data_IF_407492370592
#
_entry.id   IF_407492370592
#
_cell.length_a   1.000
_cell.length_b   1.000
_cell.length_c   1.000
_cell.angle_alpha   90.00
_cell.angle_beta   90.00
_cell.angle_gamma   90.00
#
_symmetry.space_group_name_H-M   'P 1'
#
loop_
_entity.id
_entity.type
_entity.pdbx_description
1 polymer ?
#
# COMPACT_ATOMS: atom_id res chain seq x y z
N UNK A 1 9.23 2.32 -25.72
CA UNK A 1 8.88 2.52 -24.16
C UNK A 1 7.66 3.07 -23.20
N UNK A 2 6.51 3.69 -24.37
CA UNK A 2 5.67 3.91 -23.66
C UNK A 2 4.24 3.04 -23.65
N UNK A 3 3.91 1.94 -24.85
CA UNK A 3 3.17 1.24 -24.57
C UNK A 3 2.97 0.36 -23.07
N UNK A 4 4.14 0.15 -22.20
CA UNK A 4 3.98 -0.87 -21.47
C UNK A 4 3.13 -0.31 -20.30
N UNK A 5 3.58 1.33 -20.01
CA UNK A 5 2.93 2.12 -18.95
C UNK A 5 1.29 2.14 -18.71
N UNK A 6 0.81 1.93 -19.87
CA UNK A 6 -0.62 2.60 -20.19
C UNK A 6 -1.14 1.23 -19.81
N UNK A 7 -0.74 -0.27 -20.21
CA UNK A 7 -1.69 -1.09 -19.88
C UNK A 7 -1.80 -1.69 -18.63
N UNK A 8 -0.58 -0.85 -17.68
CA UNK A 8 -0.41 -1.58 -16.69
C UNK A 8 -1.48 -0.86 -15.88
N UNK A 9 -1.62 0.58 -15.90
CA UNK A 9 -2.32 2.00 -15.43
C UNK A 9 -4.11 1.36 -15.47
N UNK A 10 -4.62 0.82 -17.06
CA UNK A 10 -5.76 0.44 -17.31
C UNK A 10 -6.25 -0.53 -16.46
N UNK A 11 -5.60 -1.48 -15.95
CA UNK A 11 -5.74 -2.62 -15.75
C UNK A 11 -5.71 -2.84 -14.07
N UNK A 12 -5.10 -1.53 -13.65
CA UNK A 12 -5.38 -1.13 -12.04
C UNK A 12 -6.30 -0.15 -11.46
N UNK A 13 -7.13 0.60 -12.27
CA UNK A 13 -8.29 1.26 -12.25
C UNK A 13 -9.40 0.84 -12.20
N UNK A 14 -9.56 -0.54 -13.13
CA UNK A 14 -10.64 -1.52 -13.19
C UNK A 14 -10.62 -2.29 -12.15
N UNK A 15 -10.01 -2.47 -11.51
CA UNK A 15 -9.79 -3.14 -10.20
C UNK A 15 -10.20 -2.82 -9.28
N UNK A 16 -9.58 -1.39 -8.82
CA UNK A 16 -9.95 -0.15 -7.77
C UNK A 16 -11.49 -0.12 -7.56
N UNK A 17 -12.37 0.07 -8.50
CA UNK A 17 -13.83 0.24 -8.56
C UNK A 17 -14.64 -1.18 -7.85
N UNK A 18 -14.08 -2.16 -7.71
CA UNK A 18 -14.20 -3.20 -7.44
C UNK A 18 -14.23 -3.41 -6.00
N UNK A 19 -12.86 -2.99 -5.23
CA UNK A 19 -12.44 -3.50 -3.80
C UNK A 19 -12.73 -2.27 -2.98
N UNK A 20 -13.18 -1.25 -2.99
CA UNK A 20 -13.38 -0.27 -2.33
C UNK A 20 -15.11 -0.37 -1.75
N UNK A 21 -15.58 -0.98 -2.40
CA UNK A 21 -17.41 -1.08 -2.34
C UNK A 21 -17.63 -2.42 -1.36
N UNK A 22 -16.78 -3.28 -1.53
CA UNK A 22 -16.84 -4.36 -0.47
C UNK A 22 -16.22 -4.34 0.82
N UNK A 23 -15.58 -4.09 1.03
CA UNK A 23 -14.21 -3.82 2.21
C UNK A 23 -15.25 -3.03 3.37
N UNK A 24 -15.91 -2.49 3.07
CA UNK A 24 -17.00 -1.98 4.02
C UNK A 24 -18.59 -2.79 3.82
N UNK A 25 -18.59 -3.82 3.00
CA UNK A 25 -19.69 -4.12 3.27
C UNK A 25 -19.66 -5.86 4.04
N UNK A 26 -18.66 -6.29 4.16
CA UNK A 26 -18.66 -7.26 4.51
C UNK A 26 -18.40 -7.90 6.17
N UNK A 27 -18.82 -6.70 6.77
CA UNK A 27 -19.30 -6.59 8.17
C UNK A 27 -20.53 -6.97 9.20
N UNK A 28 -21.02 -6.82 7.96
CA UNK A 28 -22.49 -7.09 8.25
C UNK A 28 -23.39 -8.10 7.93
N UNK A 29 -23.10 -8.79 6.54
CA UNK A 29 -23.89 -9.97 6.12
C UNK A 29 -23.44 -11.31 6.51
N UNK A 30 -22.43 -11.86 7.11
CA UNK A 30 -22.20 -13.26 7.67
C UNK A 30 -23.22 -13.66 8.92
N UNK A 31 -24.38 -13.34 8.62
CA UNK A 31 -25.41 -14.02 9.44
C UNK A 31 -26.43 -14.67 8.89
N UNK A 32 -25.94 -15.63 7.89
CA UNK A 32 -27.55 -16.11 7.36
C UNK A 32 -27.15 -17.35 6.84
N UNK A 33 -27.24 -18.60 7.90
CA UNK A 33 -27.84 -20.08 7.42
C UNK A 33 -27.73 -20.97 8.54
N UNK A 34 -29.65 -20.62 9.35
CA UNK A 34 -30.11 -20.85 10.70
C UNK A 34 -30.37 -22.25 10.88
N UNK A 35 -30.74 -23.31 9.81
CA UNK A 35 -31.77 -24.29 10.20
C UNK A 35 -31.11 -25.81 10.15
N UNK A 36 -30.07 -25.76 10.33
CA UNK A 36 -29.65 -27.39 10.30
C UNK A 36 -27.94 -27.47 12.08
N UNK A 37 -27.97 -26.70 12.03
CA UNK A 37 -27.06 -27.05 13.49
C UNK A 37 -27.62 -26.28 14.75
N UNK A 38 -29.15 -26.38 15.11
CA UNK A 38 -29.37 -25.72 16.17
C UNK A 38 -29.70 -26.29 17.57
N UNK A 39 -29.33 -27.90 17.23
CA UNK A 39 -29.29 -28.64 18.29
C UNK A 39 -27.97 -29.39 19.07
N UNK A 40 -27.04 -29.78 18.13
CA UNK A 40 -25.35 -29.50 18.55
C UNK A 40 -24.82 -28.37 18.58
N UNK A 41 -25.22 -27.46 18.59
CA UNK A 41 -24.45 -25.59 19.04
C UNK A 41 -24.88 -25.55 20.36
N UNK A 42 -26.11 -26.22 20.84
CA UNK A 42 -26.03 -26.05 22.61
C UNK A 42 -25.32 -26.26 23.41
N UNK A 43 -24.62 -28.30 23.15
CA UNK A 43 -23.56 -28.43 23.87
C UNK A 43 -22.40 -28.00 23.96
N UNK A 44 -21.95 -27.04 22.33
CA UNK A 44 -20.45 -26.88 22.03
C UNK A 44 -20.60 -25.02 22.81
N UNK A 45 -21.64 -24.67 22.60
CA UNK A 45 -21.84 -23.60 23.07
C UNK A 45 -21.38 -23.26 24.45
N UNK A 46 -22.28 -24.12 25.55
CA UNK A 46 -22.14 -24.04 26.76
C UNK A 46 -20.24 -24.55 27.23
N UNK A 47 -19.79 -24.90 26.57
CA UNK A 47 -18.47 -25.17 26.42
C UNK A 47 -17.21 -23.81 26.20
N UNK A 48 -17.48 -23.11 24.74
CA UNK A 48 -17.18 -22.33 24.60
C UNK A 48 -17.30 -20.99 24.50
N UNK A 49 -18.59 -21.02 25.60
CA UNK A 49 -18.51 -19.63 26.43
C UNK A 49 -17.92 -19.55 27.63
N UNK A 50 -17.34 -20.40 27.96
CA UNK A 50 -16.37 -20.18 29.15
C UNK A 50 -14.84 -19.80 28.74
N UNK A 51 -14.26 -19.84 27.44
CA UNK A 51 -13.03 -20.32 26.93
C UNK A 51 -13.20 -18.47 26.38
N UNK A 52 -14.17 -18.57 25.77
CA UNK A 52 -14.19 -16.96 24.87
C UNK A 52 -14.10 -15.88 25.74
N UNK A 53 -12.15 -15.57 25.70
CA UNK A 53 -12.27 -14.10 26.52
C UNK A 53 -12.35 -13.36 25.17
N UNK A 54 -12.90 -11.91 25.41
CA UNK A 54 -12.82 -11.33 24.47
C UNK A 54 -11.99 -10.41 23.73
N UNK A 55 -11.44 -10.86 22.74
CA UNK A 55 -10.40 -10.25 22.60
C UNK A 55 -10.42 -8.92 22.27
N UNK A 56 -9.64 -7.88 22.61
CA UNK A 56 -9.69 -6.70 22.91
C UNK A 56 -9.62 -6.02 21.83
N UNK A 57 -9.77 -4.66 21.45
CA UNK A 57 -9.08 -4.11 20.28
C UNK A 57 -7.86 -3.99 20.65
N UNK A 58 -7.54 -3.74 21.28
CA UNK A 58 -5.62 -4.06 21.81
C UNK A 58 -5.07 -4.81 21.28
N UNK A 59 -5.82 -5.90 21.94
CA UNK A 59 -4.98 -7.25 21.10
C UNK A 59 -5.02 -7.50 19.52
N UNK A 60 -5.85 -7.01 18.76
CA UNK A 60 -5.92 -7.07 17.52
C UNK A 60 -4.93 -5.72 16.83
N UNK A 61 -4.89 -4.91 17.39
CA UNK A 61 -3.33 -3.58 17.25
C UNK A 61 -2.07 -4.17 17.84
N UNK A 62 -2.26 -5.02 18.70
CA UNK A 62 -0.96 -5.21 19.04
C UNK A 62 0.06 -6.72 19.47
N UNK A 63 -1.61 -7.32 18.84
CA UNK A 63 -1.49 -9.10 19.25
C UNK A 63 -0.58 -9.63 18.53
N UNK A 64 0.05 -10.86 18.25
CA UNK A 64 0.68 -11.47 17.35
C UNK A 64 0.26 -12.03 15.94
N UNK A 65 -1.51 -11.70 16.06
CA UNK A 65 -2.15 -11.54 14.86
C UNK A 65 -2.03 -10.57 13.77
N UNK A 66 -1.15 -9.61 13.96
CA UNK A 66 -1.34 -8.36 13.16
C UNK A 66 0.04 -8.91 12.47
N UNK A 67 0.47 -9.34 12.90
CA UNK A 67 1.99 -9.74 12.18
C UNK A 67 1.74 -11.31 11.52
N UNK A 68 0.44 -12.18 11.60
CA UNK A 68 0.23 -13.23 11.00
C UNK A 68 -0.40 -12.98 9.30
N UNK A 69 0.70 -13.26 8.83
CA UNK A 69 0.80 -14.02 7.09
C UNK A 69 -0.67 -14.12 6.81
N UNK A 70 -0.86 -13.53 6.11
CA UNK A 70 -2.59 -14.30 5.34
C UNK A 70 -2.07 -15.68 4.39
N UNK A 71 -2.42 -17.05 5.10
CA UNK A 71 -1.77 -17.95 4.16
C UNK A 71 -3.22 -18.57 3.58
N UNK A 72 -4.10 -17.74 3.36
CA UNK A 72 -5.62 -18.32 2.76
C UNK A 72 -5.39 -17.79 1.25
N UNK A 73 -4.98 -18.51 0.21
CA UNK A 73 -5.34 -18.02 -1.36
C UNK A 73 -6.44 -18.45 -1.51
N UNK A 74 -7.32 -19.03 -0.92
CA UNK A 74 -8.77 -19.70 -1.05
C UNK A 74 -10.08 -18.40 -0.90
N UNK A 75 -10.37 -17.96 -1.94
CA UNK A 75 -11.25 -16.74 -1.73
C UNK A 75 -11.33 -16.01 -3.18
N UNK A 76 -12.60 -15.62 -3.92
CA UNK A 76 -12.51 -14.96 -4.64
C UNK A 76 -11.66 -13.54 -5.13
N UNK A 77 -11.35 -13.14 -3.64
CA UNK A 77 -10.62 -11.75 -3.60
C UNK A 77 -9.26 -11.90 -3.58
N UNK A 78 -8.43 -13.37 -3.44
CA UNK A 78 -7.15 -13.18 -3.64
C UNK A 78 -6.72 -13.45 -5.04
N UNK A 79 -7.46 -14.11 -5.81
CA UNK A 79 -7.26 -14.01 -7.14
C UNK A 79 -6.53 -12.45 -7.85
N UNK A 80 -7.33 -11.70 -7.48
CA UNK A 80 -6.69 -10.03 -8.01
C UNK A 80 -5.90 -9.00 -7.15
N UNK A 81 -6.13 -10.01 -5.83
CA UNK A 81 -4.88 -8.77 -5.10
C UNK A 81 -3.41 -9.26 -4.82
N UNK A 82 -3.27 -10.66 -5.07
CA UNK A 82 -1.99 -11.31 -4.97
C UNK A 82 -1.15 -10.51 -6.01
N UNK A 83 -1.71 -10.75 -8.00
CA UNK A 83 -0.98 -9.71 -8.56
C UNK A 83 -0.68 -8.67 -8.41
N UNK A 84 -1.91 -7.86 -7.86
CA UNK A 84 -1.74 -6.20 -7.44
C UNK A 84 -0.83 -5.99 -6.41
N UNK A 85 -0.60 -6.76 -5.46
CA UNK A 85 0.30 -6.81 -4.06
C UNK A 85 2.13 -6.59 -4.79
N UNK A 86 2.23 -7.87 -5.70
CA UNK A 86 3.62 -8.07 -6.27
C UNK A 86 4.06 -7.13 -7.06
N UNK A 87 2.87 -6.84 -8.04
CA UNK A 87 3.44 -5.84 -9.18
C UNK A 87 3.53 -4.40 -8.19
N UNK A 88 2.80 -3.73 -7.65
CA UNK A 88 2.95 -2.85 -6.16
C UNK A 88 4.05 -2.98 -5.53
N UNK A 89 4.67 -3.85 -4.87
CA UNK A 89 5.88 -4.49 -4.48
C UNK A 89 7.33 -3.82 -5.40
N UNK A 90 6.93 -4.39 -6.69
CA UNK A 90 7.81 -4.92 -7.35
C UNK A 90 8.21 -3.36 -8.08
N UNK A 91 7.08 -2.47 -8.15
CA UNK A 91 6.90 -1.09 -8.42
C UNK A 91 7.85 -0.37 -7.13
N UNK A 92 7.46 -0.57 -6.12
CA UNK A 92 7.92 0.20 -5.29
C UNK A 92 9.67 0.05 -5.33
N UNK A 93 10.03 -1.48 -5.51
CA UNK A 93 11.19 -1.65 -5.57
C UNK A 93 12.23 -0.88 -6.56
N UNK A 94 11.71 -0.67 -7.66
CA UNK A 94 12.07 -0.09 -8.96
C UNK A 94 12.38 1.51 -8.32
N UNK A 95 11.17 1.81 -7.58
CA UNK A 95 11.52 3.51 -7.15
C UNK A 95 12.44 3.89 -6.11
N UNK A 96 12.67 2.94 -4.65
CA UNK A 96 13.50 2.88 -4.49
C UNK A 96 15.17 2.04 -4.71
N UNK A 97 15.32 2.32 -6.11
CA UNK A 97 16.35 1.37 -6.47
C UNK A 97 16.85 2.86 -7.23
N UNK A 98 16.87 4.33 -6.87
CA UNK A 98 16.92 5.55 -7.64
C UNK A 98 18.94 5.44 -7.62
N UNK A 99 18.97 5.48 -8.87
CA UNK A 99 20.60 5.25 -9.27
C UNK A 99 20.89 4.01 -9.58
N UNK A 100 20.76 2.88 -9.03
CA UNK A 100 20.80 1.53 -9.12
C UNK A 100 20.30 0.29 -9.00
N UNK A 101 20.71 -0.78 -8.61
CA UNK A 101 19.79 -2.03 -8.13
C UNK A 101 19.74 -2.34 -7.00
N UNK A 102 20.28 -1.68 -5.80
CA UNK A 102 20.54 -1.44 -4.42
C UNK A 102 19.94 -0.18 -3.85
N UNK A 103 18.95 0.01 -2.33
CA UNK A 103 18.40 0.92 -2.40
C UNK A 103 19.52 1.91 -2.23
N UNK A 104 19.47 3.24 -1.44
CA UNK A 104 19.87 4.22 -1.59
C UNK A 104 21.40 4.33 -2.09
N UNK A 105 21.66 4.66 -3.24
CA UNK A 105 22.68 4.63 -4.16
C UNK A 105 23.85 5.93 -3.90
N UNK A 106 24.33 6.26 -2.97
CA UNK A 106 24.63 7.22 -2.01
C UNK A 106 25.98 7.93 -3.09
N UNK A 107 26.16 9.06 -3.93
CA UNK A 107 27.35 9.03 -4.57
C UNK A 107 27.01 8.78 -6.12
N UNK A 108 25.78 8.22 -6.48
CA UNK A 108 25.74 8.40 -8.26
C UNK A 108 24.89 10.23 -8.30
N UNK A 109 24.43 10.81 -9.75
CA UNK A 109 24.07 11.59 -10.08
C UNK A 109 22.74 11.86 -9.81
N UNK A 110 22.11 10.46 -9.93
CA UNK A 110 20.66 10.06 -9.96
C UNK A 110 20.01 10.64 -8.63
N UNK A 111 20.85 9.74 -7.44
CA UNK A 111 21.18 9.87 -6.13
C UNK A 111 20.57 11.80 -5.71
N UNK A 112 21.58 12.39 -6.18
CA UNK A 112 22.06 13.99 -6.08
C UNK A 112 20.87 14.45 -6.47
N UNK A 113 20.55 14.01 -7.84
CA UNK A 113 19.25 14.85 -8.41
C UNK A 113 17.71 14.93 -7.32
N UNK A 114 17.64 13.78 -7.05
CA UNK A 114 17.01 13.44 -5.82
C UNK A 114 16.59 14.60 -4.99
N UNK A 115 18.16 14.76 -3.95
CA UNK A 115 17.99 15.46 -2.97
C UNK A 115 18.08 17.00 -3.50
N UNK A 116 18.55 17.30 -4.59
CA UNK A 116 18.74 18.67 -5.18
C UNK A 116 17.23 19.32 -5.90
N UNK A 117 16.43 18.58 -6.34
CA UNK A 117 15.43 18.54 -7.21
C UNK A 117 14.21 18.48 -6.29
N UNK A 118 14.39 17.49 -5.58
CA UNK A 118 12.67 17.52 -4.48
C UNK A 118 13.31 17.77 -2.99
N UNK A 119 14.27 16.87 -2.17
CA UNK A 119 14.35 17.05 -0.79
C UNK A 119 14.47 18.44 -0.43
N UNK A 120 15.87 19.23 -0.78
CA UNK A 120 16.13 20.41 -0.74
C UNK A 120 14.84 21.24 -0.94
N UNK A 121 14.44 21.22 -1.89
CA UNK A 121 13.15 22.68 -1.96
C UNK A 121 11.42 22.29 -1.66
N UNK A 122 11.33 21.32 -1.41
CA UNK A 122 10.61 20.47 -1.09
C UNK A 122 9.84 19.91 0.89
N UNK A 123 10.73 19.35 0.79
CA UNK A 123 10.61 19.37 2.57
C UNK A 123 11.92 19.48 3.49
N UNK A 124 12.82 20.93 3.31
CA UNK A 124 13.31 21.48 4.09
C UNK A 124 12.83 21.70 5.56
N UNK A 125 11.68 21.68 5.61
CA UNK A 125 11.38 21.85 6.64
C UNK A 125 11.66 20.34 7.94
N UNK A 126 12.50 19.22 7.04
CA UNK A 126 12.54 18.19 8.14
C UNK A 126 14.13 18.29 8.60
N UNK A 127 13.97 17.53 9.79
CA UNK A 127 15.20 17.93 10.61
C UNK A 127 16.34 17.26 10.01
N UNK A 128 17.82 17.69 9.99
CA UNK A 128 18.71 16.84 9.55
C UNK A 128 18.94 17.02 8.17
N UNK A 129 19.98 16.26 7.24
CA UNK A 129 20.48 16.67 6.09
C UNK A 129 19.63 16.43 4.82
N UNK A 130 19.17 16.86 3.79
CA UNK A 130 18.63 16.17 2.72
C UNK A 130 18.47 15.02 2.23
N UNK A 131 20.15 14.38 2.51
CA UNK A 131 20.70 13.41 1.86
C UNK A 131 20.13 12.33 3.06
N UNK A 132 19.91 12.10 4.13
CA UNK A 132 19.40 11.26 5.04
C UNK A 132 18.06 10.92 4.98
N UNK A 133 17.26 11.80 4.58
CA UNK A 133 16.06 11.60 3.85
C UNK A 133 15.47 10.82 3.10
N UNK A 134 16.32 11.70 1.52
CA UNK A 134 16.89 10.51 0.27
C UNK A 134 16.93 9.41 1.00
N UNK A 135 18.02 8.90 1.31
CA UNK A 135 18.38 7.32 1.74
C UNK A 135 17.33 6.94 2.64
N UNK A 136 16.71 7.50 3.62
CA UNK A 136 15.53 6.43 4.23
C UNK A 136 14.60 6.47 3.00
N UNK A 137 14.14 7.32 2.47
CA UNK A 137 12.78 7.37 1.31
C UNK A 137 13.41 5.61 0.57
N UNK A 138 14.79 5.85 -0.01
CA UNK A 138 14.85 4.84 -0.73
C UNK A 138 14.90 3.04 0.10
N UNK A 139 15.08 3.65 0.70
CA UNK A 139 15.26 2.34 2.00
C UNK A 139 14.01 1.92 2.24
N UNK A 140 13.28 2.77 2.56
CA UNK A 140 11.45 2.21 2.70
C UNK A 140 11.06 1.57 1.39
N UNK A 141 11.09 2.45 0.53
CA UNK A 141 10.58 1.42 -0.90
C UNK A 141 10.92 0.35 -1.52
N UNK A 142 12.24 0.51 -0.90
CA UNK A 142 12.88 -1.29 -1.81
C UNK A 142 12.24 -1.92 -0.45
N UNK A 143 13.20 -2.27 0.66
CA UNK A 143 12.66 -2.83 1.37
C UNK A 143 11.39 -2.99 1.60
N UNK A 144 10.01 -2.30 2.25
CA UNK A 144 8.87 -1.89 1.51
C UNK A 144 8.04 -2.64 1.07
N UNK A 145 8.89 -2.50 -0.73
CA UNK A 145 8.17 -3.31 -1.59
C UNK A 145 8.18 -4.68 -1.77
N UNK A 146 9.58 -5.08 -1.58
CA UNK A 146 10.29 -6.08 -1.39
C UNK A 146 9.69 -7.24 -0.64
N UNK A 147 8.65 -6.55 1.05
CA UNK A 147 8.15 -7.04 1.89
C UNK A 147 6.66 -7.43 1.72
N UNK A 148 6.44 -6.37 0.92
CA UNK A 148 4.77 -6.30 0.28
C UNK A 148 4.73 -7.12 -1.23
N UNK A 149 6.10 -7.50 -1.54
CA UNK A 149 5.71 -8.48 -2.98
C UNK A 149 6.13 -9.55 -2.48
N UNK A 150 6.99 -10.23 -1.59
CA UNK A 150 6.77 -11.50 -0.41
C UNK A 150 5.26 -11.81 -0.27
N UNK A 151 4.75 -11.40 0.68
CA UNK A 151 4.12 -10.86 1.65
C UNK A 151 4.33 -11.47 3.02
N UNK A 152 5.62 -11.02 3.52
CA UNK A 152 5.91 -10.79 4.51
C UNK A 152 5.89 -9.66 5.53
N UNK A 153 5.13 -9.64 6.83
CA UNK A 153 5.24 -8.24 7.57
C UNK A 153 4.27 -7.07 6.49
N UNK A 154 3.24 -7.81 5.90
CA UNK A 154 2.77 -7.07 4.47
C UNK A 154 2.35 -5.75 5.60
N UNK A 155 1.56 -5.57 6.73
CA UNK A 155 0.98 -4.78 7.45
C UNK A 155 1.85 -3.48 6.97
N UNK A 156 2.56 -3.49 8.59
CA UNK A 156 3.95 -2.81 8.65
C UNK A 156 4.67 -2.29 7.39
N UNK A 157 4.98 -2.80 6.47
CA UNK A 157 5.95 -2.47 4.72
C UNK A 157 4.24 -1.62 4.61
N UNK A 158 3.19 -1.89 4.35
CA UNK A 158 2.05 -0.96 3.46
C UNK A 158 2.06 0.05 4.19
N UNK A 159 1.97 0.06 5.48
CA UNK A 159 1.69 1.54 6.63
C UNK A 159 3.57 2.61 6.17
N UNK A 160 4.67 1.80 6.02
CA UNK A 160 5.59 2.64 5.58
C UNK A 160 5.74 3.22 4.32
N UNK A 161 5.07 2.55 3.17
CA UNK A 161 5.24 2.74 1.51
C UNK A 161 3.71 3.38 1.32
N UNK A 162 2.97 3.93 2.52
CA UNK A 162 2.15 4.59 2.19
C UNK A 162 2.57 6.16 2.79
N UNK A 163 3.36 6.17 3.84
CA UNK A 163 4.07 6.97 4.08
C UNK A 163 4.73 7.56 2.94
N UNK A 164 5.68 7.16 2.70
CA UNK A 164 6.39 7.52 1.25
C UNK A 164 5.86 8.25 0.04
N UNK A 165 4.71 7.25 -0.10
CA UNK A 165 3.31 8.12 -1.60
C UNK A 165 2.51 9.25 -0.93
N UNK A 166 2.30 9.13 0.23
CA UNK A 166 2.41 10.91 0.58
C UNK A 166 3.20 12.17 0.44
N UNK A 167 4.41 11.51 0.82
CA UNK A 167 5.51 12.76 1.07
C UNK A 167 5.24 12.72 -1.08
N UNK A 168 5.53 11.72 -1.86
CA UNK A 168 5.49 11.78 -3.15
C UNK A 168 4.15 13.14 -3.84
N UNK A 169 3.02 12.83 -2.98
CA UNK A 169 1.58 13.01 -3.10
C UNK A 169 1.96 14.71 -2.86
N UNK A 170 2.35 14.98 -1.87
CA UNK A 170 2.67 16.29 -1.61
C UNK A 170 3.72 17.13 -2.42
N UNK A 171 4.74 16.29 -2.32
CA UNK A 171 6.17 17.34 -3.77
C UNK A 171 5.08 16.97 -4.93
N UNK A 172 4.73 16.52 -5.50
CA UNK A 172 3.50 16.62 -6.80
C UNK A 172 2.31 17.82 -6.56
N UNK A 173 2.10 17.76 -5.51
CA UNK A 173 1.01 18.98 -5.58
C UNK A 173 1.77 19.58 -5.61
N UNK A 174 2.54 19.91 -4.63
CA UNK A 174 3.46 21.08 -4.32
C UNK A 174 4.43 22.23 -5.36
N UNK A 175 4.56 21.04 -6.57
CA UNK A 175 5.07 21.67 -7.63
C UNK A 175 4.81 21.57 -8.76
N UNK A 176 3.36 21.39 -9.20
CA UNK A 176 2.64 21.79 -9.83
C UNK A 176 0.99 21.66 -9.74
N UNK A 177 0.36 21.78 -8.67
CA UNK A 177 -0.71 21.94 -8.08
C UNK A 177 -1.66 20.80 -8.43
N UNK A 178 -2.36 20.88 -8.73
CA UNK A 178 -4.23 20.07 -9.03
C UNK A 178 -3.88 19.84 -10.55
N UNK A 179 -3.21 20.53 -11.50
CA UNK A 179 -2.97 20.96 -13.10
C UNK A 179 -4.37 20.64 -13.93
N UNK A 180 -5.44 21.24 -13.03
CA UNK A 180 -6.60 21.38 -13.41
C UNK A 180 -7.86 20.30 -13.08
N UNK A 181 -7.44 19.40 -12.38
CA UNK A 181 -8.02 18.42 -11.92
C UNK A 181 -9.45 18.38 -11.07
N UNK A 182 -10.56 18.20 -11.49
CA UNK A 182 -10.73 16.74 -12.31
C UNK A 182 -10.77 16.90 -13.74
N UNK A 183 -11.23 17.99 -14.03
CA UNK A 183 -11.96 18.54 -15.77
C UNK A 183 -10.82 18.93 -16.55
N UNK A 184 -9.68 19.39 -16.12
CA UNK A 184 -7.93 19.69 -16.87
C UNK A 184 -7.72 18.45 -17.78
N UNK A 185 -7.26 18.97 -19.13
CA UNK A 185 -6.69 18.04 -19.53
C UNK A 185 -4.83 18.39 -19.62
N UNK A 186 -4.13 17.64 -19.08
CA UNK A 186 -2.87 17.81 -19.15
C UNK A 186 -2.16 17.69 -20.49
N UNK A 187 -1.29 18.43 -20.55
CA UNK A 187 -0.76 17.96 -22.31
C UNK A 187 0.43 16.36 -22.14
N UNK A 188 0.64 15.98 -20.65
CA UNK A 188 1.21 14.73 -20.18
C UNK A 188 0.18 13.39 -20.14
N UNK A 189 -1.12 13.73 -20.69
CA UNK A 189 -2.01 12.54 -20.58
C UNK A 189 -2.08 12.35 -19.31
N UNK A 190 -1.62 12.40 -18.12
CA UNK A 190 -2.39 11.76 -16.99
C UNK A 190 -1.78 12.79 -16.03
N UNK A 191 -2.62 13.39 -14.47
CA UNK A 191 -1.31 13.96 -13.99
C UNK A 191 -0.38 13.08 -12.72
N UNK A 192 0.16 14.70 -12.73
CA UNK A 192 1.58 13.45 -12.11
C UNK A 192 1.48 13.45 -10.63
N UNK A 193 0.52 13.78 -10.23
CA UNK A 193 -0.02 13.08 -8.67
C UNK A 193 -0.96 12.13 -8.70
N UNK A 194 -1.08 11.83 -10.19
CA UNK A 194 -1.86 10.05 -10.05
C UNK A 194 -1.73 9.08 -9.47
N UNK A 195 0.13 9.09 -9.53
CA UNK A 195 0.59 7.95 -9.35
C UNK A 195 1.34 7.44 -7.90
N UNK A 196 1.41 8.66 -7.19
CA UNK A 196 1.40 7.99 -6.14
C UNK A 196 0.08 8.17 -5.51
N UNK A 197 -1.06 9.11 -5.89
CA UNK A 197 -2.46 8.63 -5.33
C UNK A 197 -3.21 6.98 -5.52
N UNK A 198 -2.46 6.44 -6.50
CA UNK A 198 -2.80 5.02 -6.59
C UNK A 198 -1.98 4.42 -5.89
N UNK A 199 -0.77 4.33 -5.41
CA UNK A 199 0.17 3.59 -4.53
C UNK A 199 -0.35 3.78 -3.33
N UNK A 200 -1.07 5.54 -2.70
CA UNK A 200 -1.16 4.98 -1.80
C UNK A 200 -2.62 4.62 -1.29
N UNK A 201 -3.80 4.54 -2.49
CA UNK A 201 -4.58 3.67 -2.18
C UNK A 201 -4.99 2.32 -2.33
N UNK A 202 -3.98 1.68 -2.85
CA UNK A 202 -3.26 0.24 -2.86
C UNK A 202 -2.10 -0.36 -1.61
N UNK A 203 -1.79 0.94 -1.06
CA UNK A 203 -1.37 0.48 0.57
C UNK A 203 -1.96 0.75 2.00
N UNK A 204 -3.45 1.02 1.52
CA UNK A 204 -4.52 1.13 2.71
C UNK A 204 -5.01 0.12 3.02
#
# INVERSE_FOLDING_TARGET
>A
MNRIRYTVVFLCISALQVSQTYAFYIDTKCASNRNIKKVDMRVNKLKLDMSAEKETTWDRITGPKLFKTVTNVEGIHSVPLVPLRIMTGLLMIHHGSEGGVLPANIGTPEFQGFVDFIIKPYFGFLPGSPEIWSAIHDYVEFIGGSFLAIGFLTRPAALSLFGTMLGALYFHLSAVGAQGFPLGHVPNYSYDFEEPVLYALICL
#
